data_IF_690323523904
#
_entry.id   IF_690323523904
#
_cell.length_a   1.000
_cell.length_b   1.000
_cell.length_c   1.000
_cell.angle_alpha   90.00
_cell.angle_beta   90.00
_cell.angle_gamma   90.00
#
_symmetry.space_group_name_H-M   'P 1'
#
loop_
_entity.id
_entity.type
_entity.pdbx_description
1 polymer ?
#
# COMPACT_ATOMS: atom_id res chain seq x y z
N UNK A 1 -14.95 -1.02 -3.86
CA UNK A 1 -13.98 -2.12 -4.27
C UNK A 1 -13.29 -2.77 -3.20
N UNK A 2 -12.61 -3.93 -2.83
CA UNK A 2 -11.99 -4.47 -2.00
C UNK A 2 -10.18 -4.25 -1.88
N UNK A 3 -9.70 -2.84 -1.19
CA UNK A 3 -8.21 -2.88 -1.77
C UNK A 3 -7.73 -3.09 -0.45
N UNK A 4 -6.45 -3.51 -0.72
CA UNK A 4 -5.33 -3.40 0.58
C UNK A 4 -4.34 -2.29 0.26
N UNK A 5 -4.06 -1.56 1.22
CA UNK A 5 -3.19 -0.16 1.07
C UNK A 5 -1.60 -0.50 2.13
N UNK A 6 -0.96 -0.71 1.57
CA UNK A 6 0.69 -1.09 1.94
C UNK A 6 1.50 0.32 2.10
N UNK A 7 1.57 0.53 3.67
CA UNK A 7 1.95 1.65 4.08
C UNK A 7 1.29 2.51 4.89
N UNK A 8 1.13 2.75 6.32
CA UNK A 8 0.08 3.45 6.80
C UNK A 8 1.29 4.81 7.64
N UNK A 9 1.68 4.91 7.44
CA UNK A 9 2.87 6.37 7.38
C UNK A 9 1.62 7.97 7.11
N UNK A 10 2.38 9.08 7.23
CA UNK A 10 2.22 10.22 7.31
C UNK A 10 1.07 10.45 5.65
N UNK A 11 1.51 9.89 4.90
CA UNK A 11 0.32 9.67 3.82
C UNK A 11 -0.32 8.85 3.21
N UNK A 12 -0.15 7.43 3.53
CA UNK A 12 -0.53 6.45 3.21
C UNK A 12 -2.05 6.81 4.19
N UNK A 13 -2.13 6.90 5.66
CA UNK A 13 -3.38 6.31 6.46
C UNK A 13 -3.98 7.61 5.98
N UNK A 14 -4.14 8.73 5.95
CA UNK A 14 -4.94 9.71 5.45
C UNK A 14 -5.49 9.24 4.14
N UNK A 15 -5.01 8.46 3.02
CA UNK A 15 -5.21 8.54 1.86
C UNK A 15 -5.99 6.86 1.91
N UNK A 16 -5.70 5.84 3.13
CA UNK A 16 -6.74 5.25 3.09
C UNK A 16 -8.07 5.67 3.75
N UNK A 17 -7.98 6.48 4.64
CA UNK A 17 -9.49 7.18 5.12
C UNK A 17 -10.28 8.17 4.20
N UNK A 18 -9.80 8.50 3.01
CA UNK A 18 -10.76 9.09 2.04
C UNK A 18 -10.71 7.98 0.89
N UNK A 19 -9.95 6.91 0.72
CA UNK A 19 -10.56 5.81 -0.17
C UNK A 19 -11.91 5.06 0.49
N UNK A 20 -11.27 5.34 1.58
CA UNK A 20 -12.71 4.43 2.88
C UNK A 20 -14.09 5.31 2.66
N UNK A 21 -13.73 6.40 2.86
CA UNK A 21 -15.08 7.23 2.83
C UNK A 21 -15.84 7.68 0.98
N UNK A 22 -14.71 7.25 -0.14
CA UNK A 22 -15.40 6.96 -1.75
C UNK A 22 -16.01 5.47 -1.25
N UNK A 23 -16.45 4.66 -0.57
CA UNK A 23 -16.94 3.22 -0.42
C UNK A 23 -16.36 2.67 -0.50
N UNK A 24 -15.17 2.47 -1.04
CA UNK A 24 -13.85 0.78 -0.67
C UNK A 24 -14.20 0.59 0.76
N UNK A 25 -13.55 -0.58 0.69
CA UNK A 25 -13.58 -1.76 1.75
C UNK A 25 -11.71 -2.05 1.83
N UNK A 26 -10.92 -0.90 2.92
CA UNK A 26 -9.74 -1.03 2.84
C UNK A 26 -9.06 -2.35 4.01
N UNK A 27 -7.93 -2.50 3.62
CA UNK A 27 -7.25 -3.50 4.69
C UNK A 27 -5.76 -2.69 4.29
N UNK A 28 -5.95 -2.21 5.82
CA UNK A 28 -4.21 -1.05 5.45
C UNK A 28 -3.68 -2.33 6.08
N UNK A 29 -1.71 -2.29 5.77
CA UNK A 29 -0.68 -3.21 6.24
C UNK A 29 0.06 -2.01 6.31
N UNK A 30 0.75 -2.56 7.49
CA UNK A 30 2.23 -2.16 7.49
C UNK A 30 3.10 -2.97 8.44
N UNK A 31 4.03 -2.32 8.85
CA UNK A 31 5.05 -3.57 9.30
C UNK A 31 5.49 -2.75 10.20
N UNK A 32 5.06 -1.82 11.23
CA UNK A 32 5.04 -0.66 12.34
C UNK A 32 4.11 -1.03 13.25
N UNK A 33 4.46 -2.32 14.76
CA UNK A 33 3.62 -2.83 15.65
C UNK A 33 2.70 -1.40 16.34
N UNK A 34 3.75 -0.18 16.23
CA UNK A 34 2.93 1.18 16.90
C UNK A 34 2.10 1.34 16.60
N UNK A 35 2.27 1.66 15.18
CA UNK A 35 1.14 1.84 14.14
C UNK A 35 -0.04 1.38 14.44
N UNK A 36 0.07 -0.12 14.31
CA UNK A 36 -1.29 -1.18 13.82
C UNK A 36 -1.52 -1.59 15.46
N UNK A 37 -0.97 -1.24 16.57
CA UNK A 37 -2.02 -0.86 17.82
C UNK A 37 -2.46 -0.27 17.72
N UNK A 38 -1.98 1.09 17.88
CA UNK A 38 -2.79 2.49 17.97
C UNK A 38 -3.95 2.34 16.89
N UNK A 39 -3.76 2.17 15.34
CA UNK A 39 -5.13 1.84 14.47
C UNK A 39 -6.11 1.19 15.12
N UNK A 40 -5.67 -0.23 15.87
CA UNK A 40 -6.57 -1.09 16.17
C UNK A 40 -7.00 -0.94 17.05
N UNK A 41 -7.27 0.36 18.05
CA UNK A 41 -7.29 0.75 19.35
C UNK A 41 -8.67 2.21 19.04
N UNK A 42 -8.33 2.38 17.65
CA UNK A 42 -9.27 3.04 17.18
C UNK A 42 -8.43 4.87 17.55
N UNK A 43 -7.25 4.51 17.48
CA UNK A 43 -6.69 5.95 18.10
C UNK A 43 -5.48 6.48 16.97
N UNK A 44 -5.45 7.51 16.58
CA UNK A 44 -4.74 7.74 15.66
C UNK A 44 -3.07 8.16 16.21
N UNK A 45 -1.96 7.02 15.22
CA UNK A 45 -0.71 7.21 15.68
C UNK A 45 0.14 8.60 15.60
N UNK A 46 -0.08 9.63 14.62
CA UNK A 46 0.35 11.04 14.21
C UNK A 46 -0.81 11.88 14.16
N UNK A 47 -0.49 13.29 14.14
CA UNK A 47 -1.69 14.39 13.67
C UNK A 47 -1.23 15.02 12.39
N UNK A 48 -2.40 14.87 11.65
CA UNK A 48 -2.69 15.27 10.32
C UNK A 48 -3.93 16.24 9.97
N UNK A 49 -3.41 17.68 9.88
CA UNK A 49 -4.98 18.44 9.73
C UNK A 49 -6.03 17.79 9.08
N UNK A 50 -7.17 17.50 9.24
CA UNK A 50 -8.50 17.16 8.85
C UNK A 50 -8.66 15.19 9.28
N UNK A 51 -7.43 14.61 9.81
CA UNK A 51 -7.67 13.19 9.14
C UNK A 51 -8.55 12.49 10.74
N UNK A 52 -8.79 13.27 11.97
CA UNK A 52 -9.45 12.91 12.94
C UNK A 52 -10.86 12.81 12.58
N UNK A 53 -11.59 14.37 11.14
CA UNK A 53 -12.79 13.86 10.89
C UNK A 53 -12.86 13.44 10.09
N UNK A 54 -11.94 12.18 9.39
CA UNK A 54 -12.32 11.29 8.62
C UNK A 54 -12.09 10.18 8.56
N UNK A 55 -10.99 9.82 10.09
CA UNK A 55 -10.63 9.02 10.79
C UNK A 55 -11.98 8.06 10.76
N UNK A 56 -12.14 6.75 10.46
CA UNK A 56 -13.50 5.98 10.61
C UNK A 56 -13.56 5.42 11.61
N UNK A 57 -15.21 5.26 11.98
CA UNK A 57 -15.49 4.86 13.45
C UNK A 57 -16.05 3.61 12.54
N UNK A 58 -16.51 2.97 11.79
CA UNK A 58 -16.82 2.60 10.61
C UNK A 58 -15.83 0.75 10.44
N UNK A 59 -16.36 -0.18 9.67
CA UNK A 59 -16.54 -1.32 9.60
C UNK A 59 -15.49 -1.79 8.24
N UNK A 60 -15.34 -0.52 7.67
CA UNK A 60 -14.27 -0.16 6.08
C UNK A 60 -13.36 0.15 5.88
N UNK A 61 -12.98 -0.36 7.03
CA UNK A 61 -11.24 -0.23 7.14
C UNK A 61 -10.67 -1.26 7.96
N UNK A 62 -9.89 -1.96 8.10
CA UNK A 62 -9.09 -3.53 8.83
C UNK A 62 -7.94 -3.13 8.95
N UNK A 63 -6.87 -3.15 9.82
CA UNK A 63 -5.25 -3.09 9.96
C UNK A 63 -4.99 -4.80 10.23
N UNK A 64 -3.31 -4.81 9.32
CA UNK A 64 -2.59 -5.96 9.67
C UNK A 64 -1.43 -5.29 9.30
N UNK A 65 -0.36 -6.59 10.06
CA UNK A 65 0.83 -7.19 8.97
C UNK A 65 0.78 -7.52 7.90
N UNK A 66 -0.38 -8.77 7.76
CA UNK A 66 -0.34 -9.94 6.81
C UNK A 66 -0.79 -9.74 5.76
N UNK A 67 0.52 -9.78 4.68
CA UNK A 67 0.38 -9.76 2.89
C UNK A 67 -0.43 -11.18 2.77
N UNK A 68 -0.95 -11.68 3.58
CA UNK A 68 -1.50 -13.04 3.30
C UNK A 68 -2.59 -12.33 2.92
N UNK A 69 -2.99 -11.90 3.84
CA UNK A 69 -4.96 -11.23 4.26
C UNK A 69 -5.14 -9.96 2.68
N UNK A 70 -3.61 -9.24 3.05
CA UNK A 70 -3.61 -8.04 2.14
C UNK A 70 -3.93 -8.93 0.22
N UNK A 71 -3.40 -10.20 0.06
CA UNK A 71 -3.67 -10.32 -1.27
C UNK A 71 -5.18 -11.43 -1.42
N UNK A 72 -5.41 -11.91 -0.32
CA UNK A 72 -6.53 -13.06 -0.25
C UNK A 72 -7.90 -11.78 -0.03
N UNK A 73 -7.69 -10.88 1.13
CA UNK A 73 -9.09 -10.00 0.51
C UNK A 73 -9.23 -8.82 -0.03
N UNK A 74 -8.17 -8.50 -0.76
CA UNK A 74 -8.72 -7.16 -1.65
C UNK A 74 -7.89 -7.66 -3.70
N UNK A 75 -8.74 -7.18 -4.21
CA UNK A 75 -8.57 -7.25 -5.93
C UNK A 75 -7.24 -6.62 -6.09
N UNK A 76 -6.94 -5.51 -5.01
CA UNK A 76 -5.40 -4.36 -5.67
C UNK A 76 -5.24 -4.10 -4.64
N UNK A 77 -3.83 -4.14 -4.46
CA UNK A 77 -3.13 -3.57 -3.82
C UNK A 77 -1.86 -1.94 -4.06
N UNK A 78 -2.16 -1.34 -3.33
CA UNK A 78 -1.54 0.12 -3.21
C UNK A 78 -0.33 0.01 -2.01
N UNK A 79 0.82 0.41 -2.92
CA UNK A 79 2.28 0.72 -2.31
C UNK A 79 2.37 1.82 -2.56
N UNK A 80 2.53 2.42 -0.74
CA UNK A 80 3.15 3.60 -0.91
C UNK A 80 3.82 3.57 0.91
N UNK A 81 4.62 3.39 0.41
CA UNK A 81 6.19 2.97 1.55
C UNK A 81 6.81 4.27 1.53
N UNK A 82 8.15 3.92 2.42
CA UNK A 82 8.84 5.64 2.96
C UNK A 82 10.07 5.01 1.44
N UNK A 83 10.23 6.01 0.75
CA UNK A 83 11.47 6.01 -0.14
C UNK A 83 12.81 7.20 0.41
N UNK A 84 13.93 6.34 1.12
CA UNK A 84 15.07 7.21 1.65
C UNK A 84 15.83 8.09 0.61
N UNK A 85 16.27 9.22 0.51
CA UNK A 85 17.13 9.32 0.24
C UNK A 85 18.83 9.01 0.27
N UNK A 86 18.91 8.44 -0.54
CA UNK A 86 20.50 7.91 -0.30
C UNK A 86 21.33 8.61 -1.43
N UNK A 87 22.86 8.24 -1.46
CA UNK A 87 23.88 9.53 -2.09
C UNK A 87 23.89 8.61 -3.58
N UNK A 88 23.45 8.11 -4.03
CA UNK A 88 22.75 7.65 -5.28
C UNK A 88 21.16 8.20 -5.89
N UNK A 89 20.67 8.66 -4.97
CA UNK A 89 19.20 8.86 -5.12
C UNK A 89 18.14 7.91 -4.16
N UNK A 90 16.86 8.47 -4.62
CA UNK A 90 15.99 7.52 -3.71
C UNK A 90 16.25 5.83 -4.27
N UNK A 91 16.19 5.02 -2.70
CA UNK A 91 16.54 3.75 -2.42
C UNK A 91 14.72 3.15 -2.65
N UNK A 92 14.69 2.27 -3.59
CA UNK A 92 13.60 1.50 -3.83
C UNK A 92 13.88 0.70 -2.55
N UNK A 93 14.39 0.60 -1.66
CA UNK A 93 14.62 -1.14 -0.96
C UNK A 93 12.96 -1.44 -0.11
N UNK A 94 12.41 -0.57 0.09
CA UNK A 94 11.40 -0.25 1.02
C UNK A 94 10.34 -1.14 0.06
N UNK A 95 10.35 -0.52 -0.75
CA UNK A 95 9.06 -0.88 -2.30
C UNK A 95 9.26 -2.29 -2.84
N UNK A 96 10.86 -2.27 -2.59
CA UNK A 96 10.83 -3.87 -3.60
C UNK A 96 10.88 -5.31 -2.23
N UNK A 97 11.13 -4.82 -0.84
CA UNK A 97 10.41 -5.41 0.45
C UNK A 97 9.17 -5.60 0.51
N UNK A 98 8.55 -4.56 0.46
CA UNK A 98 6.58 -4.72 0.11
C UNK A 98 6.28 -5.82 -1.28
N UNK A 99 6.80 -5.50 -2.14
CA UNK A 99 6.37 -6.62 -3.71
C UNK A 99 7.20 -7.81 -3.23
N UNK A 100 8.37 -8.30 -2.63
CA UNK A 100 8.83 -9.47 -2.13
C UNK A 100 7.30 -10.26 -1.51
N UNK A 101 7.44 -9.69 -0.05
CA UNK A 101 6.69 -10.15 0.83
C UNK A 101 4.80 -10.19 -0.61
N UNK A 102 4.81 -9.70 -0.95
CA UNK A 102 3.42 -9.06 -1.40
C UNK A 102 3.69 -10.75 -2.59
N UNK A 103 4.40 -10.82 -3.47
CA UNK A 103 4.77 -11.59 -4.38
C UNK A 103 4.79 -13.22 -4.49
N UNK A 104 5.70 -13.25 -3.16
CA UNK A 104 5.94 -14.53 -2.20
C UNK A 104 3.89 -15.25 -1.61
N UNK A 105 3.06 -14.07 -1.57
CA UNK A 105 1.58 -14.57 -1.03
C UNK A 105 0.83 -15.00 -2.36
N UNK A 106 1.16 -13.98 -3.38
CA UNK A 106 0.63 -14.27 -4.88
C UNK A 106 0.55 -15.38 -5.32
N UNK A 107 2.17 -15.88 -5.00
CA UNK A 107 2.17 -17.32 -5.59
C UNK A 107 1.68 -18.51 -4.98
N UNK A 108 1.33 -18.05 -3.44
CA UNK A 108 0.19 -19.04 -2.76
C UNK A 108 -1.33 -18.70 -3.17
N UNK A 109 -1.96 -17.80 -3.61
CA UNK A 109 -3.12 -17.45 -3.70
C UNK A 109 -3.85 -17.70 -5.05
N UNK A 110 -4.74 -18.56 -4.96
CA UNK A 110 -5.79 -19.11 -6.19
C UNK A 110 -6.12 -18.02 -6.50
N UNK A 111 -6.06 -16.82 -6.73
CA UNK A 111 -6.93 -15.85 -7.53
C UNK A 111 -6.34 -15.70 -8.51
N UNK A 112 -6.88 -15.23 -9.90
CA UNK A 112 -6.64 -15.87 -11.13
C UNK A 112 -5.75 -14.49 -11.43
N UNK A 113 -6.01 -13.22 -10.89
CA UNK A 113 -5.58 -11.64 -10.98
C UNK A 113 -5.20 -10.69 -9.87
N UNK A 114 -4.37 -10.22 -9.81
CA UNK A 114 -3.54 -9.27 -8.38
C UNK A 114 -3.59 -7.56 -9.29
N UNK A 115 -4.42 -6.47 -9.44
CA UNK A 115 -3.79 -5.23 -9.10
C UNK A 115 -2.89 -4.63 -8.55
N UNK A 116 -1.62 -4.52 -8.76
CA UNK A 116 -0.28 -4.10 -7.92
C UNK A 116 0.07 -2.39 -8.63
N UNK A 117 -0.40 -1.69 -7.33
CA UNK A 117 -0.10 -0.13 -7.78
C UNK A 117 0.98 0.25 -7.02
N UNK A 118 1.91 1.14 -7.68
CA UNK A 118 2.92 1.62 -6.89
C UNK A 118 2.22 3.38 -7.04
N UNK A 119 2.78 3.92 -5.79
CA UNK A 119 2.26 5.20 -5.20
C UNK A 119 4.19 5.91 -4.92
N UNK A 120 4.74 4.80 -4.22
CA UNK A 120 5.91 5.32 -4.13
C UNK A 120 6.44 6.13 -4.53
N UNK A 121 7.84 6.73 -4.50
CA UNK A 121 8.61 7.23 -5.69
C UNK A 121 9.91 6.30 -6.50
N UNK A 122 9.81 6.25 -7.76
CA UNK A 122 10.52 5.13 -7.63
C UNK A 122 11.79 6.02 -8.96
N UNK A 123 12.70 5.51 -9.14
CA UNK A 123 13.06 6.13 -10.12
C UNK A 123 12.77 5.95 -11.92
N UNK A 124 13.56 6.58 -12.52
CA UNK A 124 12.71 6.87 -13.85
C UNK A 124 13.54 5.19 -14.13
N UNK A 125 12.79 4.24 -15.03
CA UNK A 125 13.37 2.74 -15.40
C UNK A 125 12.89 2.06 -14.57
N UNK A 126 12.46 2.05 -13.23
CA UNK A 126 12.72 0.94 -11.93
C UNK A 126 11.60 0.02 -12.04
N UNK A 127 10.79 0.20 -13.15
CA UNK A 127 9.12 -0.32 -13.21
C UNK A 127 9.27 -1.64 -13.53
N UNK A 128 10.18 -1.58 -15.25
CA UNK A 128 10.31 -2.79 -15.47
C UNK A 128 10.91 -3.79 -14.92
N UNK A 129 12.08 -3.51 -13.60
CA UNK A 129 13.10 -4.29 -12.84
C UNK A 129 11.49 -4.57 -11.68
N UNK A 130 11.00 -4.32 -11.23
CA UNK A 130 9.64 -4.63 -10.11
C UNK A 130 8.66 -5.31 -10.81
N UNK A 131 8.56 -5.06 -11.90
CA UNK A 131 7.25 -5.97 -12.50
C UNK A 131 8.24 -7.18 -13.06
N UNK A 132 9.20 -7.19 -13.22
CA UNK A 132 10.24 -8.92 -13.44
C UNK A 132 10.76 -9.59 -12.15
N UNK A 133 10.79 -8.77 -10.88
CA UNK A 133 11.03 -9.22 -9.42
C UNK A 133 9.62 -9.94 -9.22
N UNK A 134 8.25 -9.17 -9.41
CA UNK A 134 6.90 -9.86 -9.17
C UNK A 134 6.84 -11.46 -10.30
N UNK A 135 7.31 -11.13 -11.37
CA UNK A 135 6.97 -12.29 -12.20
C UNK A 135 7.98 -13.50 -11.60
N UNK A 136 9.37 -13.36 -11.25
CA UNK A 136 10.31 -14.02 -10.97
C UNK A 136 9.39 -14.74 -9.26
N UNK A 137 8.99 -14.36 -8.52
CA UNK A 137 9.04 -14.69 -7.49
C UNK A 137 7.56 -15.27 -7.77
N UNK A 138 6.17 -14.79 -7.54
CA UNK A 138 5.13 -15.52 -7.80
C UNK A 138 5.18 -16.58 -8.91
N UNK A 139 5.59 -16.08 -10.20
CA UNK A 139 5.64 -17.19 -11.02
C UNK A 139 4.35 -16.84 -11.83
N UNK A 140 4.20 -15.92 -11.98
CA UNK A 140 2.91 -15.15 -12.66
C UNK A 140 3.37 -14.20 -13.68
N UNK A 141 2.48 -14.68 -14.54
CA UNK A 141 2.95 -13.01 -15.44
C UNK A 141 2.05 -11.94 -15.83
N UNK A 142 2.76 -10.50 -15.61
CA UNK A 142 2.42 -9.54 -16.02
C UNK A 142 1.06 -9.26 -17.08
N UNK A 143 0.63 -8.86 -16.75
CA UNK A 143 -0.85 -8.85 -17.92
C UNK A 143 -1.87 -10.07 -18.03
N UNK A 144 -1.70 -11.58 -17.13
CA UNK A 144 -2.63 -12.58 -17.11
C UNK A 144 -2.94 -12.69 -15.70
N UNK A 145 -1.68 -12.92 -14.45
CA UNK A 145 -1.70 -13.61 -13.57
C UNK A 145 -1.84 -12.01 -12.60
N UNK A 146 -1.20 -10.82 -13.16
CA UNK A 146 -1.25 -9.32 -12.25
C UNK A 146 -1.23 -8.32 -13.24
N UNK A 147 -1.74 -7.02 -12.93
CA UNK A 147 -1.61 -5.80 -13.57
C UNK A 147 -0.62 -4.99 -12.75
N UNK A 148 -0.03 -4.11 -13.21
CA UNK A 148 1.04 -3.88 -12.63
C UNK A 148 0.66 -1.52 -12.89
N UNK A 149 0.57 -0.77 -12.14
CA UNK A 149 0.70 0.37 -12.71
C UNK A 149 1.75 1.19 -11.61
N UNK A 150 2.15 2.30 -12.23
CA UNK A 150 2.61 3.47 -11.11
C UNK A 150 1.79 4.72 -11.25
N UNK A 151 1.49 5.77 -10.06
CA UNK A 151 0.58 6.25 -9.87
C UNK A 151 1.22 7.46 -8.81
N UNK A 152 1.98 8.03 -9.20
CA UNK A 152 3.06 9.02 -7.84
C UNK A 152 1.94 9.76 -7.28
N UNK A 153 2.28 10.27 -6.38
CA UNK A 153 1.51 11.03 -5.42
C UNK A 153 2.32 12.26 -5.35
N UNK A 154 1.20 13.30 -5.58
CA UNK A 154 1.50 14.64 -5.47
C UNK A 154 1.30 15.71 -4.47
N UNK A 155 0.16 14.66 -3.40
CA UNK A 155 0.12 15.39 -2.14
C UNK A 155 1.32 15.86 -0.96
N UNK A 156 0.87 16.99 -0.41
CA UNK A 156 1.90 17.51 0.80
C UNK A 156 1.27 17.18 2.13
N UNK A 157 2.15 16.90 2.87
CA UNK A 157 2.38 17.01 4.19
C UNK A 157 1.45 17.57 5.33
N UNK A 158 0.86 17.80 6.07
CA UNK A 158 0.04 19.00 6.26
C UNK A 158 -1.30 19.65 5.71
N UNK A 159 -1.67 18.88 4.62
CA UNK A 159 -2.52 19.06 3.80
C UNK A 159 -3.02 18.39 2.93
N UNK A 160 -2.59 16.80 3.00
CA UNK A 160 -3.00 15.74 2.26
C UNK A 160 -4.27 15.32 2.08
N UNK A 161 -5.69 15.62 3.16
CA UNK A 161 -6.87 15.55 3.15
C UNK A 161 -7.56 16.70 2.01
N UNK A 162 -6.74 17.65 1.91
CA UNK A 162 -7.60 18.31 0.66
C UNK A 162 -6.55 18.47 -0.30
N UNK A 163 -5.83 18.15 -0.12
CA UNK A 163 -5.07 17.58 -1.97
C UNK A 163 -5.65 16.60 -2.73
#
# INVERSE_FOLDING_TARGET
MKISFIGLGKLGLPLVCCLARSGNQILGVDKNEYILEKLNNNELPFYEPGLTDIFPHDNLIGFTDSYSRAVEEAETSIILVNTQLGDSGYSSEFVESALIDLSVNLKKSKKDYHLIIISSTVLPGSISNLIHLVEKISGRKYGEGFGFAYVPDFVRLGNVIYD
#
